data_IF_156385198124
#
_entry.id   IF_156385198124
#
_cell.length_a   1.000
_cell.length_b   1.000
_cell.length_c   1.000
_cell.angle_alpha   90.00
_cell.angle_beta   90.00
_cell.angle_gamma   90.00
#
_symmetry.space_group_name_H-M   'P 1'
#
loop_
_entity.id
_entity.type
_entity.pdbx_description
1 polymer ?
#
# COMPACT_ATOMS: atom_id res chain seq x y z
N UNK A 1 -8.54 -16.49 43.88
CA UNK A 1 -7.44 -16.54 42.65
C UNK A 1 -7.49 -15.52 41.78
N UNK A 2 -6.37 -14.65 41.90
CA UNK A 2 -6.55 -13.60 41.54
C UNK A 2 -6.37 -14.17 39.68
N UNK A 3 -7.03 -13.65 38.96
CA UNK A 3 -7.04 -13.46 37.21
C UNK A 3 -6.54 -13.02 36.86
N UNK A 4 -4.96 -13.74 36.76
CA UNK A 4 -3.91 -13.26 35.86
C UNK A 4 -4.88 -12.74 34.30
N UNK A 5 -4.55 -11.09 34.05
CA UNK A 5 -5.44 -10.67 33.05
C UNK A 5 -3.74 -10.02 32.07
N UNK A 6 -3.48 -10.62 31.06
CA UNK A 6 -2.79 -10.43 30.46
C UNK A 6 -3.20 -9.59 28.59
N UNK A 7 -2.36 -9.02 28.19
CA UNK A 7 -2.91 -8.75 26.80
C UNK A 7 -1.60 -9.01 25.89
N UNK A 8 -1.84 -9.09 24.64
CA UNK A 8 -0.84 -9.21 23.69
C UNK A 8 -0.36 -7.69 22.92
N UNK A 9 0.59 -7.09 22.61
CA UNK A 9 0.83 -6.32 21.57
C UNK A 9 1.29 -6.83 20.92
N UNK A 10 0.67 -6.42 19.63
CA UNK A 10 1.39 -7.34 17.89
C UNK A 10 0.98 -6.62 16.58
N UNK A 11 1.87 -5.99 16.45
CA UNK A 11 1.20 -5.26 14.69
C UNK A 11 1.26 -5.77 13.54
N UNK A 12 0.09 -6.26 13.75
CA UNK A 12 -0.56 -7.47 12.75
C UNK A 12 -1.07 -6.42 10.88
N UNK A 13 -0.75 -7.11 10.21
CA UNK A 13 -1.09 -5.85 8.62
C UNK A 13 -2.38 -6.65 8.24
N UNK A 14 -3.22 -6.21 7.83
CA UNK A 14 -4.22 -7.09 7.09
C UNK A 14 -3.87 -7.21 5.66
N UNK A 15 -3.55 -7.94 5.06
CA UNK A 15 -3.25 -8.27 3.67
C UNK A 15 -4.29 -8.12 2.85
N UNK A 16 -5.42 -8.86 3.31
CA UNK A 16 -5.97 -8.48 2.19
C UNK A 16 -6.84 -6.76 2.11
N UNK A 17 -6.35 -6.31 2.78
CA UNK A 17 -6.65 -4.29 2.71
C UNK A 17 -5.49 -3.94 2.23
N UNK A 18 -3.98 -4.71 2.09
CA UNK A 18 -3.20 -4.16 1.13
C UNK A 18 -3.46 -4.75 -0.11
N UNK A 19 -3.71 -5.81 -0.50
CA UNK A 19 -4.73 -6.05 -1.71
C UNK A 19 -5.54 -5.04 -2.73
N UNK A 20 -6.68 -4.53 -1.33
CA UNK A 20 -7.67 -3.78 -1.98
C UNK A 20 -6.64 -2.34 -2.26
N UNK A 21 -5.74 -2.06 -1.52
CA UNK A 21 -5.83 -0.71 -1.56
C UNK A 21 -4.61 -0.42 -3.09
N UNK A 22 -4.05 -1.63 -3.38
CA UNK A 22 -3.21 -1.35 -4.23
C UNK A 22 -3.50 -1.82 -5.52
N UNK A 23 -5.16 -2.56 -5.40
CA UNK A 23 -5.95 -2.54 -6.51
C UNK A 23 -6.64 -1.14 -7.01
N UNK A 24 -6.78 -0.23 -5.68
CA UNK A 24 -7.46 0.86 -6.19
C UNK A 24 -6.59 1.89 -6.30
N UNK A 25 -5.61 2.22 -5.83
CA UNK A 25 -3.96 2.87 -6.31
C UNK A 25 -4.12 2.94 -7.66
N UNK A 26 -4.05 1.19 -8.24
CA UNK A 26 -3.66 1.46 -9.75
C UNK A 26 -4.95 1.38 -10.89
N UNK A 27 -6.21 1.67 -9.90
CA UNK A 27 -7.62 1.73 -10.85
C UNK A 27 -7.23 3.92 -10.74
N UNK A 28 -7.09 4.39 -9.77
CA UNK A 28 -6.99 5.82 -9.93
C UNK A 28 -5.77 6.19 -10.83
N UNK A 29 -4.87 5.64 -10.41
CA UNK A 29 -3.83 5.58 -11.82
C UNK A 29 -3.67 5.57 -13.37
N UNK A 30 -5.18 4.37 -13.87
CA UNK A 30 -5.46 4.54 -15.09
C UNK A 30 -6.33 5.45 -15.27
N UNK A 31 -6.95 6.07 -14.38
CA UNK A 31 -8.15 7.16 -14.61
C UNK A 31 -7.77 8.62 -14.76
N UNK A 32 -6.47 8.81 -13.86
CA UNK A 32 -5.14 10.18 -14.15
C UNK A 32 -5.05 10.04 -15.49
N UNK A 33 -4.82 11.30 -16.04
CA UNK A 33 -4.83 11.79 -17.64
C UNK A 33 -3.11 12.10 -17.72
N UNK A 34 -2.70 12.47 -16.27
CA UNK A 34 -0.96 12.62 -16.42
C UNK A 34 -0.35 11.34 -16.44
N UNK A 35 -1.04 10.47 -16.23
CA UNK A 35 -0.20 8.81 -16.40
C UNK A 35 -0.40 8.42 -17.28
N UNK A 36 -1.23 9.03 -18.39
CA UNK A 36 -1.79 8.65 -19.57
C UNK A 36 -0.64 8.01 -20.55
N UNK A 37 -0.14 6.65 -20.89
CA UNK A 37 0.72 6.38 -21.55
C UNK A 37 1.98 5.79 -21.03
N UNK A 38 2.12 6.20 -19.71
CA UNK A 38 2.82 5.90 -18.66
C UNK A 38 3.04 4.22 -18.39
N UNK A 39 4.34 3.45 -18.08
CA UNK A 39 4.66 2.15 -17.63
C UNK A 39 4.99 2.05 -16.25
N UNK A 40 3.37 3.26 -15.15
CA UNK A 40 3.45 3.57 -13.99
C UNK A 40 2.54 2.16 -13.56
N UNK A 41 3.15 1.14 -12.88
CA UNK A 41 2.83 0.04 -11.82
C UNK A 41 2.74 -0.37 -10.67
N UNK A 42 1.92 -0.95 -9.43
CA UNK A 42 2.25 -1.35 -8.64
C UNK A 42 1.87 -2.82 -8.48
N UNK A 43 2.93 -3.75 -7.75
CA UNK A 43 2.61 -5.36 -7.72
C UNK A 43 2.79 -5.02 -6.53
N UNK A 44 2.20 -6.41 -5.81
CA UNK A 44 2.53 -6.53 -4.69
C UNK A 44 2.69 -8.29 -4.90
N UNK A 45 3.74 -8.64 -4.27
CA UNK A 45 4.16 -9.67 -3.91
C UNK A 45 3.49 -10.56 -2.64
N UNK A 46 2.57 -11.38 -2.24
CA UNK A 46 2.46 -11.53 -0.80
C UNK A 46 3.34 -12.87 -0.48
N UNK A 47 3.68 -13.35 -1.04
CA UNK A 47 4.77 -14.82 -0.67
C UNK A 47 5.86 -14.00 0.20
N UNK A 48 6.51 -12.65 -0.61
CA UNK A 48 7.43 -12.27 -0.06
C UNK A 48 7.36 -10.83 0.77
N UNK A 49 5.68 -10.68 1.00
CA UNK A 49 5.38 -9.22 1.54
C UNK A 49 6.01 -8.20 1.08
N UNK A 50 6.45 -8.15 -0.27
CA UNK A 50 7.02 -6.74 -1.18
C UNK A 50 5.91 -5.95 -1.72
N UNK A 51 6.43 -4.78 -2.11
CA UNK A 51 5.57 -4.17 -2.67
C UNK A 51 6.37 -3.42 -4.26
N UNK A 52 6.66 -3.94 -5.10
CA UNK A 52 7.11 -3.12 -6.36
C UNK A 52 6.15 -1.74 -6.95
N UNK A 53 6.97 -1.00 -6.74
CA UNK A 53 6.58 0.40 -7.68
C UNK A 53 7.22 0.85 -8.49
N UNK A 54 6.25 1.14 -9.85
CA UNK A 54 7.35 1.58 -10.95
C UNK A 54 6.99 2.82 -11.30
N UNK A 55 7.97 3.83 -12.16
CA UNK A 55 7.29 5.27 -12.29
C UNK A 55 8.02 5.02 -13.44
N UNK A 56 7.70 5.84 -14.62
CA UNK A 56 8.38 6.18 -15.55
C UNK A 56 9.65 7.44 -14.93
N UNK A 57 9.54 8.28 -14.64
CA UNK A 57 10.15 9.52 -14.13
C UNK A 57 9.91 9.61 -12.21
N UNK A 58 10.91 10.52 -11.43
CA UNK A 58 10.63 10.58 -10.35
C UNK A 58 9.56 11.54 -9.41
N UNK A 59 8.96 12.33 -10.86
CA UNK A 59 7.68 12.87 -9.98
C UNK A 59 7.02 12.01 -9.97
N UNK A 60 6.51 10.79 -11.30
CA UNK A 60 5.66 10.20 -11.02
C UNK A 60 6.18 8.58 -10.18
N UNK A 61 7.03 8.39 -10.01
CA UNK A 61 7.28 7.51 -8.94
C UNK A 61 6.57 8.32 -7.44
N UNK A 62 6.76 9.66 -7.02
CA UNK A 62 6.45 10.15 -5.88
C UNK A 62 4.93 10.27 -6.02
N UNK A 63 4.44 10.30 -7.54
CA UNK A 63 3.05 10.67 -7.16
C UNK A 63 2.18 9.29 -7.50
N UNK A 64 2.81 8.03 -7.59
CA UNK A 64 2.23 6.67 -7.09
C UNK A 64 2.48 6.21 -6.12
N UNK A 65 3.68 6.48 -5.60
CA UNK A 65 3.68 6.41 -3.62
C UNK A 65 2.50 6.84 -3.21
N UNK A 66 2.44 8.50 -3.41
CA UNK A 66 1.52 9.04 -2.49
C UNK A 66 -0.28 8.90 -2.59
N UNK A 67 -0.25 8.43 -3.94
CA UNK A 67 -1.04 7.57 -3.97
C UNK A 67 -1.39 6.54 -3.47
N UNK A 68 -0.88 5.53 -3.66
CA UNK A 68 -0.90 4.19 -2.62
C UNK A 68 -0.67 4.47 -1.10
N UNK A 69 -0.27 5.06 -0.38
CA UNK A 69 -0.13 5.72 0.44
C UNK A 69 -1.37 5.88 0.69
N UNK A 70 -2.09 7.18 0.03
CA UNK A 70 -3.43 7.83 0.87
C UNK A 70 -4.83 6.13 0.82
N UNK A 71 -4.89 5.72 -0.48
CA UNK A 71 -4.97 3.85 -0.39
C UNK A 71 -5.25 3.37 0.80
N UNK A 72 -3.97 2.97 1.62
CA UNK A 72 -3.70 2.12 2.21
C UNK A 72 -4.35 2.70 3.78
N UNK A 73 -3.88 4.16 3.86
CA UNK A 73 -4.72 4.75 4.99
C UNK A 73 -6.58 5.09 5.01
N UNK A 74 -6.86 4.84 3.93
CA UNK A 74 -8.05 5.09 3.86
C UNK A 74 -8.87 3.43 3.96
N UNK A 75 -7.95 2.96 4.05
CA UNK A 75 -8.16 1.00 4.41
C UNK A 75 -8.39 0.98 5.61
N UNK A 76 -6.77 1.70 6.57
CA UNK A 76 -6.59 0.92 7.82
C UNK A 76 -5.35 0.80 7.89
N UNK A 77 -4.40 0.50 6.60
CA UNK A 77 -2.68 0.16 6.77
C UNK A 77 -2.29 1.07 7.28
N UNK A 78 -1.89 0.81 8.24
CA UNK A 78 -0.43 1.92 8.71
C UNK A 78 0.77 2.56 7.70
N UNK A 79 1.03 3.37 7.29
CA UNK A 79 1.93 3.65 6.70
C UNK A 79 3.32 3.25 7.39
N UNK A 80 3.30 3.31 8.30
CA UNK A 80 5.03 2.85 9.20
C UNK A 80 5.44 1.15 9.07
N UNK A 81 3.88 0.66 8.47
CA UNK A 81 4.21 -0.78 8.17
C UNK A 81 4.81 -0.82 6.72
N UNK A 82 4.95 0.07 6.24
CA UNK A 82 6.16 0.34 4.89
C UNK A 82 7.62 0.34 5.05
N UNK A 83 8.57 -0.49 4.57
CA UNK A 83 9.91 -0.22 4.60
C UNK A 83 10.52 0.14 3.39
N UNK A 84 11.20 0.79 2.93
CA UNK A 84 11.85 1.19 1.61
C UNK A 84 13.03 1.15 1.51
#
# INVERSE_FOLDING_TARGET
MAKDNSFDIVSQVEIPEVINAVNQAMAEIKQRYDFKGSKSEIKFDQKAGTLTVLGDDEMKLKSVIDILQSKLIKRGVSIKALKY
#
